data_IF_314976334255
#
_entry.id   IF_314976334255
#
_cell.length_a   1.000
_cell.length_b   1.000
_cell.length_c   1.000
_cell.angle_alpha   90.00
_cell.angle_beta   90.00
_cell.angle_gamma   90.00
#
_symmetry.space_group_name_H-M   'P 1'
#
loop_
_entity.id
_entity.type
_entity.pdbx_description
1 polymer ?
#
# COMPACT_ATOMS: atom_id res chain seq x y z
N UNK A 1 -0.65 16.58 -4.58
CA UNK A 1 -0.25 15.20 -4.53
C UNK A 1 -1.32 14.34 -5.12
N UNK A 2 -0.87 13.47 -6.01
CA UNK A 2 -2.03 12.72 -6.85
C UNK A 2 -2.48 11.61 -6.17
N UNK A 3 -4.01 10.91 -6.04
CA UNK A 3 -4.29 9.97 -5.34
C UNK A 3 -3.01 8.77 -5.45
N UNK A 4 -2.72 8.18 -6.43
CA UNK A 4 -1.67 7.55 -6.38
C UNK A 4 -0.25 7.63 -5.21
N UNK A 5 0.09 9.02 -5.27
CA UNK A 5 1.00 9.26 -5.00
C UNK A 5 0.64 8.97 -3.24
N UNK A 6 -0.33 9.39 -2.89
CA UNK A 6 -1.18 9.67 -1.66
C UNK A 6 -1.25 8.03 -1.11
N UNK A 7 -1.73 7.26 -2.02
CA UNK A 7 -1.67 5.96 -1.81
C UNK A 7 -0.68 4.99 -1.29
N UNK A 8 0.89 5.64 -2.38
CA UNK A 8 2.29 5.10 -1.76
C UNK A 8 2.33 5.16 -0.65
N UNK A 9 2.71 6.50 -0.50
CA UNK A 9 2.60 7.18 0.85
C UNK A 9 2.50 6.19 1.96
N UNK A 10 0.62 6.23 2.09
CA UNK A 10 0.05 5.57 3.15
C UNK A 10 0.69 3.91 2.84
N UNK A 11 0.76 3.81 2.07
CA UNK A 11 1.03 2.38 1.74
C UNK A 11 2.38 1.76 2.68
N UNK A 12 3.39 2.77 2.06
CA UNK A 12 4.92 3.01 3.23
C UNK A 12 4.75 2.90 4.19
N UNK A 13 3.89 3.98 4.82
CA UNK A 13 4.04 4.00 6.50
C UNK A 13 3.21 2.64 7.18
N UNK A 14 1.88 2.34 7.13
CA UNK A 14 1.24 1.07 7.28
C UNK A 14 2.13 -0.27 7.15
N UNK A 15 2.84 0.00 5.74
CA UNK A 15 4.44 -1.12 5.76
C UNK A 15 5.68 -0.96 6.83
N UNK A 16 5.89 0.48 7.53
CA UNK A 16 6.90 0.30 8.26
C UNK A 16 6.20 0.39 9.71
N UNK A 17 5.34 0.74 10.06
CA UNK A 17 4.32 0.33 11.29
C UNK A 17 4.35 -1.14 11.58
N UNK A 18 4.05 -2.02 10.75
CA UNK A 18 4.05 -3.31 10.88
C UNK A 18 5.57 -3.80 10.86
N UNK A 19 6.55 -2.93 10.90
CA UNK A 19 8.02 -3.76 10.66
C UNK A 19 8.72 -4.39 9.62
N UNK A 20 7.32 -4.34 8.33
CA UNK A 20 7.77 -5.17 6.81
C UNK A 20 8.77 -4.37 6.45
N UNK A 21 9.66 -4.70 5.45
CA UNK A 21 10.37 -4.58 4.22
C UNK A 21 9.81 -4.43 3.07
N UNK A 22 9.90 -3.74 2.18
CA UNK A 22 9.45 -4.08 0.86
C UNK A 22 9.40 -5.78 0.48
N UNK A 23 10.02 -6.48 0.72
CA UNK A 23 10.02 -7.53 0.43
C UNK A 23 9.39 -8.77 1.45
N UNK A 24 9.16 -8.94 2.41
CA UNK A 24 8.49 -9.00 3.22
C UNK A 24 6.51 -8.83 3.04
N UNK A 25 6.37 -7.79 2.55
CA UNK A 25 5.32 -7.08 2.51
C UNK A 25 4.53 -7.89 0.99
N UNK A 26 6.02 -7.94 0.10
CA UNK A 26 5.69 -8.31 -1.44
C UNK A 26 5.81 -10.14 -1.18
N UNK A 27 6.27 -10.99 -0.53
CA UNK A 27 6.20 -11.88 0.10
C UNK A 27 4.83 -12.36 0.53
N UNK A 28 4.55 -11.48 2.08
CA UNK A 28 3.23 -12.14 2.51
C UNK A 28 1.92 -11.47 1.34
N UNK A 29 1.98 -10.43 0.95
CA UNK A 29 0.54 -10.39 -0.15
C UNK A 29 0.48 -11.12 -1.39
N UNK A 30 2.11 -11.73 -1.78
CA UNK A 30 2.08 -12.36 -3.11
C UNK A 30 1.85 -11.68 -3.98
N UNK A 31 2.45 -10.36 -4.12
CA UNK A 31 3.20 -9.60 -5.01
C UNK A 31 4.15 -9.18 -5.02
N UNK A 32 4.86 -8.54 -6.63
CA UNK A 32 6.23 -8.78 -6.66
C UNK A 32 6.84 -7.48 -6.21
N UNK A 33 7.97 -7.54 -5.83
CA UNK A 33 8.56 -6.77 -4.76
C UNK A 33 8.68 -5.54 -5.21
N UNK A 34 8.70 -5.41 -6.87
CA UNK A 34 9.33 -3.96 -7.66
C UNK A 34 8.04 -3.52 -7.87
N UNK A 35 6.88 -4.12 -8.28
CA UNK A 35 5.47 -3.94 -8.26
C UNK A 35 4.80 -3.11 -6.87
N UNK A 36 5.49 -3.55 -5.35
CA UNK A 36 5.31 -2.92 -4.27
C UNK A 36 6.32 -1.12 -4.24
N UNK A 37 7.49 -1.82 -4.89
CA UNK A 37 7.93 -0.37 -4.83
C UNK A 37 7.45 0.25 -5.48
N UNK A 38 6.98 -0.14 -6.79
CA UNK A 38 6.22 1.12 -8.20
C UNK A 38 4.97 2.04 -7.29
N UNK A 39 4.03 0.87 -6.32
CA UNK A 39 2.78 1.61 -5.57
C UNK A 39 3.71 2.50 -4.53
N UNK A 40 4.61 2.15 -4.09
CA UNK A 40 4.53 3.45 -2.84
C UNK A 40 5.24 4.59 -3.60
N UNK A 41 5.72 4.59 -4.72
CA UNK A 41 6.56 5.46 -5.45
C UNK A 41 5.06 6.58 -6.09
N UNK A 42 3.99 5.57 -6.29
CA UNK A 42 2.79 6.49 -6.67
C UNK A 42 3.05 5.97 -8.05
N UNK A 43 3.58 5.37 -8.84
CA UNK A 43 3.93 4.93 -10.24
C UNK A 43 3.09 4.11 -10.87
N UNK A 44 2.23 3.88 -10.44
CA UNK A 44 1.28 2.43 -10.40
C UNK A 44 -0.07 2.93 -10.67
N UNK A 45 -1.49 2.48 -11.47
CA UNK A 45 -2.43 2.99 -11.20
C UNK A 45 -2.49 1.16 -11.09
N UNK A 46 -3.30 0.53 -9.71
CA UNK A 46 -3.46 -0.36 -9.03
C UNK A 46 -5.21 -0.52 -9.15
N UNK A 47 -5.19 -2.01 -9.35
CA UNK A 47 -6.45 -3.04 -9.61
C UNK A 47 -7.17 -2.80 -7.85
N UNK A 48 -8.64 -2.94 -7.82
CA UNK A 48 -8.78 -3.35 -6.62
C UNK A 48 -8.93 -4.49 -5.85
N UNK A 49 -8.47 -5.36 -6.73
CA UNK A 49 -7.98 -6.69 -5.82
C UNK A 49 -6.49 -6.74 -5.51
N UNK A 50 -5.47 -5.95 -5.60
CA UNK A 50 -4.73 -5.77 -5.36
C UNK A 50 -4.39 -4.75 -3.99
N UNK A 51 -5.64 -3.63 -3.96
CA UNK A 51 -5.78 -2.39 -2.65
C UNK A 51 -6.25 -3.72 -1.44
N UNK A 52 -7.25 -5.08 -1.63
CA UNK A 52 -8.09 -5.67 -0.95
C UNK A 52 -6.76 -6.41 -0.61
N UNK A 53 -5.32 -7.16 -1.54
CA UNK A 53 -4.69 -7.94 -0.80
C UNK A 53 -3.49 -7.38 0.17
N UNK A 54 -3.41 -5.98 -0.27
CA UNK A 54 -2.51 -5.41 0.86
C UNK A 54 -3.53 -5.31 2.00
N UNK A 55 -4.80 -5.00 1.86
CA UNK A 55 -5.31 -4.09 3.28
C UNK A 55 -5.04 -5.67 3.89
N UNK A 56 -5.96 -6.90 3.11
CA UNK A 56 -5.89 -7.99 4.06
C UNK A 56 -4.76 -8.26 4.93
N UNK A 57 -2.91 -8.39 4.07
CA UNK A 57 -2.42 -8.62 4.25
C UNK A 57 -1.57 -7.07 5.67
N UNK A 58 -1.60 -6.43 5.37
CA UNK A 58 -1.52 -4.63 6.40
C UNK A 58 -2.34 -5.21 7.62
N UNK A 59 -3.42 -6.26 7.70
CA UNK A 59 -4.51 -6.14 8.66
C UNK A 59 -5.67 -4.66 8.91
N UNK A 60 -5.98 -3.84 7.99
CA UNK A 60 -6.36 -3.01 7.89
C UNK A 60 -7.57 -2.77 6.98
N UNK A 61 -8.63 -2.72 7.50
CA UNK A 61 -10.31 -2.35 6.52
C UNK A 61 -9.78 -1.21 5.78
N UNK A 62 -10.59 -1.51 4.44
CA UNK A 62 -10.63 -0.92 3.16
C UNK A 62 -11.04 0.46 3.79
N UNK A 63 -11.79 0.57 4.50
CA UNK A 63 -11.83 2.07 5.00
C UNK A 63 -11.54 3.05 5.76
N UNK A 64 -10.51 2.18 6.49
CA UNK A 64 -9.93 3.02 7.38
C UNK A 64 -8.24 3.17 6.25
N UNK A 65 -7.98 2.29 5.44
CA UNK A 65 -6.99 2.57 4.38
C UNK A 65 -7.24 3.69 3.28
N UNK A 66 -8.82 3.96 2.75
CA UNK A 66 -8.94 5.16 2.38
C UNK A 66 -8.84 6.11 3.14
N UNK A 67 -9.29 6.02 4.20
CA UNK A 67 -9.48 7.53 4.97
C UNK A 67 -8.26 8.10 5.35
N UNK A 68 -7.05 7.17 5.67
CA UNK A 68 -5.51 7.72 5.81
C UNK A 68 -5.77 8.03 4.48
N UNK A 69 -5.93 7.86 3.79
CA UNK A 69 -5.19 8.70 2.16
C UNK A 69 -6.14 9.71 2.03
N UNK A 70 -7.37 9.93 2.54
CA UNK A 70 -7.68 11.37 2.38
C UNK A 70 -7.50 12.52 3.79
N UNK A 71 -6.84 11.81 4.61
CA UNK A 71 -6.33 12.54 5.45
C UNK A 71 -4.71 12.92 4.87
N UNK A 72 -4.02 12.25 3.96
CA UNK A 72 -2.63 12.61 3.71
C UNK A 72 -2.28 14.37 3.38
N UNK A 73 -2.17 14.85 3.82
CA UNK A 73 -1.48 16.54 3.16
C UNK A 73 -0.91 16.39 2.12
#
# INVERSE_FOLDING_TARGET
MNLQRKFGLVLKELRLEKGLSQESLANQSDIDRTYISDIEKGERNISLKIIERLAETLQISLSELFKKIEEYE
#
